data_IF_467601243845
#
_entry.id   IF_467601243845
#
_cell.length_a   1.000
_cell.length_b   1.000
_cell.length_c   1.000
_cell.angle_alpha   90.00
_cell.angle_beta   90.00
_cell.angle_gamma   90.00
#
_symmetry.space_group_name_H-M   'P 1'
#
loop_
_entity.id
_entity.type
_entity.pdbx_description
1 polymer ?
#
# COMPACT_ATOMS: atom_id res chain seq x y z
N UNK A 1 16.59 29.96 7.09
CA UNK A 1 15.46 30.22 6.52
C UNK A 1 14.08 29.71 7.17
N UNK A 2 13.21 30.87 7.30
CA UNK A 2 12.25 29.82 8.10
C UNK A 2 11.43 28.38 7.01
N UNK A 3 10.89 27.23 8.30
CA UNK A 3 10.60 26.38 7.57
C UNK A 3 9.41 26.06 6.46
N UNK A 4 9.81 25.71 5.11
CA UNK A 4 8.61 26.28 4.28
C UNK A 4 8.16 24.90 3.98
N UNK A 5 6.58 24.41 4.10
CA UNK A 5 5.98 23.01 4.08
C UNK A 5 6.36 23.25 2.22
N UNK A 6 5.87 23.47 1.19
CA UNK A 6 5.65 23.62 0.15
C UNK A 6 7.21 23.31 -0.34
N UNK A 7 8.15 24.38 -0.02
CA UNK A 7 9.84 23.85 -0.58
C UNK A 7 10.12 22.65 -0.12
N UNK A 8 9.77 21.94 0.86
CA UNK A 8 10.24 20.55 1.69
C UNK A 8 9.02 19.71 0.67
N UNK A 9 8.15 19.77 -0.29
CA UNK A 9 7.31 18.78 -0.45
C UNK A 9 7.64 18.66 -1.82
N UNK A 10 8.25 19.86 -2.34
CA UNK A 10 8.75 19.98 -3.84
C UNK A 10 10.43 19.22 -3.95
N UNK A 11 10.74 19.41 -2.66
CA UNK A 11 11.98 19.00 -2.65
C UNK A 11 12.48 17.64 -2.54
N UNK A 12 10.98 17.14 -1.61
CA UNK A 12 11.21 15.28 -2.11
C UNK A 12 10.42 15.25 -3.09
N UNK A 13 10.01 15.69 -3.92
CA UNK A 13 9.32 15.40 -4.98
C UNK A 13 10.22 15.48 -6.13
N UNK A 14 11.35 15.95 -6.06
CA UNK A 14 12.37 16.17 -7.10
C UNK A 14 13.74 14.57 -6.45
N UNK A 15 13.72 14.54 -5.44
CA UNK A 15 14.41 13.23 -4.64
C UNK A 15 13.74 12.44 -5.30
N UNK A 16 12.28 11.60 -5.30
CA UNK A 16 11.70 10.60 -5.56
C UNK A 16 11.53 10.50 -6.92
N UNK A 17 12.03 11.47 -7.91
CA UNK A 17 12.27 10.88 -9.06
C UNK A 17 13.52 10.34 -9.01
N UNK A 18 14.58 10.10 -8.12
CA UNK A 18 15.62 9.52 -8.34
C UNK A 18 16.05 8.70 -7.78
N UNK A 19 15.66 8.41 -6.53
CA UNK A 19 15.28 7.39 -5.60
C UNK A 19 14.21 6.58 -5.02
N UNK A 20 13.06 6.57 -5.70
CA UNK A 20 12.30 5.47 -6.13
C UNK A 20 11.33 5.26 -4.86
N UNK A 21 11.62 5.24 -3.50
CA UNK A 21 10.58 4.71 -2.49
C UNK A 21 10.46 6.28 -1.62
N UNK A 22 8.97 6.58 -1.86
CA UNK A 22 7.85 7.74 -1.37
C UNK A 22 8.01 8.32 -0.32
N UNK A 23 8.18 7.37 0.31
CA UNK A 23 7.53 7.36 1.59
C UNK A 23 9.18 7.39 2.81
N UNK A 24 10.23 7.02 2.72
CA UNK A 24 11.73 7.19 2.65
C UNK A 24 11.93 8.71 2.46
N UNK A 25 11.85 8.99 1.10
CA UNK A 25 12.22 10.08 0.57
C UNK A 25 11.62 11.72 1.36
N UNK A 26 10.60 11.16 1.85
CA UNK A 26 9.57 12.19 2.19
C UNK A 26 9.79 12.38 3.71
N UNK A 27 9.97 11.30 4.54
CA UNK A 27 10.39 11.22 5.49
C UNK A 27 11.67 12.06 6.15
N UNK A 28 12.54 11.87 5.41
CA UNK A 28 14.43 12.26 5.18
C UNK A 28 14.06 13.88 5.33
N UNK A 29 13.02 14.00 4.34
CA UNK A 29 13.23 15.62 3.82
C UNK A 29 12.46 16.59 4.92
N UNK A 30 11.14 15.87 5.45
CA UNK A 30 10.43 16.16 6.66
C UNK A 30 11.57 16.63 7.91
N UNK A 31 12.28 15.27 8.38
CA UNK A 31 13.46 15.78 8.87
C UNK A 31 14.35 16.96 9.02
N UNK A 32 14.93 17.27 7.78
CA UNK A 32 15.95 17.86 7.43
C UNK A 32 15.63 19.17 7.88
N UNK A 33 14.31 19.79 7.01
CA UNK A 33 14.05 20.70 7.62
C UNK A 33 12.66 20.88 8.71
N UNK A 34 12.67 20.08 9.76
CA UNK A 34 12.38 20.40 11.07
C UNK A 34 10.65 20.81 11.03
N UNK A 35 10.35 20.04 10.14
CA UNK A 35 9.23 20.62 9.70
C UNK A 35 8.03 19.69 10.93
N UNK A 36 6.88 20.22 12.06
CA UNK A 36 6.21 19.23 12.81
C UNK A 36 5.10 19.94 12.70
N UNK A 37 3.80 19.17 13.27
CA UNK A 37 2.65 19.73 12.73
C UNK A 37 2.00 19.66 11.95
N UNK A 38 1.10 21.08 11.67
CA UNK A 38 0.21 21.39 10.31
C UNK A 38 1.48 21.51 9.31
N UNK A 39 2.17 22.04 9.33
CA UNK A 39 3.19 22.44 8.50
C UNK A 39 4.08 21.00 8.00
N UNK A 40 4.40 19.79 8.59
CA UNK A 40 4.70 18.56 7.98
C UNK A 40 3.40 17.70 7.80
N UNK A 41 2.29 17.90 7.88
CA UNK A 41 1.02 17.32 7.64
C UNK A 41 0.68 18.07 6.42
N UNK A 42 0.94 19.42 5.79
CA UNK A 42 0.46 19.87 4.87
C UNK A 42 1.73 19.61 3.77
N UNK A 43 2.56 19.52 3.84
CA UNK A 43 4.10 18.86 2.73
C UNK A 43 3.66 17.82 2.97
N UNK A 44 3.57 16.70 3.63
CA UNK A 44 2.54 15.36 3.05
C UNK A 44 1.87 15.43 2.19
N UNK A 45 0.35 16.24 2.91
CA UNK A 45 -0.52 16.29 1.99
C UNK A 45 0.01 16.79 0.04
N UNK A 46 0.71 17.82 -0.06
CA UNK A 46 1.85 18.19 -0.95
C UNK A 46 1.75 17.20 -2.12
N UNK A 47 2.79 16.38 -0.87
CA UNK A 47 3.61 15.32 -1.92
C UNK A 47 2.65 14.22 -2.71
N UNK A 48 2.00 13.97 -1.94
CA UNK A 48 1.21 12.61 -1.99
C UNK A 48 0.15 13.09 -3.36
N UNK A 49 -0.49 13.96 -2.96
CA UNK A 49 -1.30 14.58 -3.83
C UNK A 49 -1.13 14.17 -5.36
N UNK A 50 0.45 15.15 -5.39
CA UNK A 50 1.51 14.97 -6.76
C UNK A 50 1.64 13.56 -6.87
N UNK A 51 1.48 13.06 -6.09
CA UNK A 51 2.34 11.59 -6.85
C UNK A 51 0.67 10.69 -7.26
N UNK A 52 -0.28 11.02 -6.62
CA UNK A 52 -1.64 10.16 -7.11
C UNK A 52 -2.30 10.92 -8.15
N UNK A 53 -1.61 12.33 -8.94
CA UNK A 53 -2.54 13.08 -9.89
C UNK A 53 -1.40 13.35 -10.83
N UNK A 54 -0.55 13.02 -10.46
CA UNK A 54 0.80 13.57 -11.39
C UNK A 54 0.98 12.68 -13.04
N UNK A 55 0.32 12.02 -13.38
CA UNK A 55 -0.69 11.58 -15.07
C UNK A 55 -1.40 13.00 -15.17
N UNK A 56 -2.81 12.98 -14.80
CA UNK A 56 -3.27 14.23 -14.95
C UNK A 56 -2.54 15.86 -14.90
N UNK A 57 -1.84 16.06 -13.62
CA UNK A 57 -1.25 17.20 -13.91
C UNK A 57 0.30 17.51 -14.63
N UNK A 58 0.07 16.60 -15.26
CA UNK A 58 1.86 16.48 -16.50
C UNK A 58 0.38 16.75 -17.98
N UNK A 59 -0.46 15.85 -18.36
CA UNK A 59 -1.58 16.00 -19.34
C UNK A 59 -1.50 17.94 -19.08
N UNK A 60 -2.22 18.04 -18.10
CA UNK A 60 -2.60 19.51 -18.01
C UNK A 60 -1.57 20.53 -18.59
N UNK A 61 -0.53 20.27 -17.67
CA UNK A 61 0.87 21.34 -18.04
C UNK A 61 1.28 21.29 -19.32
N UNK A 62 1.32 20.02 -20.29
CA UNK A 62 1.61 19.52 -20.92
C UNK A 62 0.99 20.53 -22.34
N UNK A 63 -0.43 20.94 -22.16
CA UNK A 63 -0.85 21.81 -23.47
C UNK A 63 -0.85 23.06 -23.51
N UNK A 64 0.46 23.48 -22.34
CA UNK A 64 0.68 25.18 -22.08
C UNK A 64 2.31 25.03 -21.69
N UNK A 65 2.47 24.17 -22.46
CA UNK A 65 4.38 24.10 -22.47
C UNK A 65 4.83 23.59 -23.66
N UNK A 66 5.26 24.18 -24.77
CA UNK A 66 5.53 24.06 -26.39
C UNK A 66 6.78 23.32 -26.11
N UNK A 67 7.92 23.38 -24.98
CA UNK A 67 8.77 22.53 -25.59
C UNK A 67 8.65 20.80 -24.69
N UNK A 68 7.83 21.18 -24.20
CA UNK A 68 7.26 19.87 -23.18
C UNK A 68 7.66 20.02 -21.92
N UNK A 69 6.79 19.55 -20.64
CA UNK A 69 7.20 19.19 -19.37
C UNK A 69 8.55 18.64 -19.43
N UNK A 70 9.26 17.89 -19.95
CA UNK A 70 10.37 16.97 -19.66
C UNK A 70 11.37 17.39 -19.58
N UNK A 71 11.63 18.80 -20.33
CA UNK A 71 12.41 19.68 -20.61
C UNK A 71 12.82 20.97 -19.82
N UNK A 72 12.04 20.67 -18.81
CA UNK A 72 11.85 21.49 -17.49
C UNK A 72 12.67 21.46 -16.51
N UNK A 73 14.05 21.73 -15.90
CA UNK A 73 14.47 21.72 -14.61
C UNK A 73 13.48 20.75 -13.81
N UNK A 74 14.32 20.10 -13.07
CA UNK A 74 13.17 19.10 -12.21
C UNK A 74 12.83 19.81 -10.97
N UNK A 75 14.10 21.24 -10.12
CA UNK A 75 12.89 21.65 -9.79
C UNK A 75 11.41 22.48 -10.20
N UNK A 76 11.97 22.87 -11.12
CA UNK A 76 10.37 24.24 -11.86
C UNK A 76 9.60 23.06 -12.28
N UNK A 77 9.82 21.57 -12.47
CA UNK A 77 8.55 20.95 -12.89
C UNK A 77 7.69 20.24 -11.52
N UNK A 78 8.33 20.19 -10.45
CA UNK A 78 7.85 19.64 -9.26
C UNK A 78 6.82 21.11 -9.03
N UNK A 79 7.84 22.55 -9.30
CA UNK A 79 6.81 23.50 -8.61
C UNK A 79 5.24 23.62 -9.12
N UNK A 80 5.49 23.22 -10.44
CA UNK A 80 4.52 23.32 -11.61
C UNK A 80 3.39 22.21 -11.28
N UNK A 81 3.80 21.16 -10.83
CA UNK A 81 3.21 19.93 -10.45
C UNK A 81 2.46 20.65 -9.16
N UNK A 82 3.13 20.39 -8.39
CA UNK A 82 3.05 20.93 -6.50
C UNK A 82 2.00 22.52 -6.78
N UNK A 83 2.23 23.23 -7.55
CA UNK A 83 1.15 24.60 -7.38
C UNK A 83 0.16 23.46 -8.12
N UNK A 84 -0.29 23.56 -8.74
CA UNK A 84 -1.48 22.85 -9.60
C UNK A 84 -2.41 21.56 -9.15
N UNK A 85 -1.48 20.79 -8.20
CA UNK A 85 -2.38 19.79 -7.18
C UNK A 85 -2.85 20.28 -6.41
N UNK A 86 -2.30 22.15 -5.75
CA UNK A 86 -3.02 22.51 -4.57
C UNK A 86 -4.00 23.06 -5.04
N UNK A 87 -4.18 23.75 -6.45
CA UNK A 87 -5.13 24.28 -6.90
C UNK A 87 -6.45 23.23 -6.81
N UNK A 88 -5.91 22.46 -7.93
CA UNK A 88 -7.27 21.38 -7.95
C UNK A 88 -7.31 20.62 -6.70
N UNK A 89 -7.12 20.21 -6.21
CA UNK A 89 -7.25 18.50 -5.55
C UNK A 89 -7.58 19.18 -3.89
N UNK A 90 -6.81 20.02 -3.63
CA UNK A 90 -6.39 20.87 -1.79
C UNK A 90 -7.51 22.00 -1.63
N UNK A 91 -7.56 22.53 -2.47
CA UNK A 91 -9.00 23.62 -2.15
C UNK A 91 -8.63 24.47 -1.94
N UNK A 92 -6.79 24.67 -2.43
CA UNK A 92 -5.87 26.79 -2.35
C UNK A 92 -6.37 27.16 -3.70
N UNK A 93 -6.35 28.48 -3.11
CA UNK A 93 -6.99 29.45 -3.95
C UNK A 93 -6.40 29.40 -5.05
N UNK A 94 -6.55 29.37 -6.31
CA UNK A 94 -5.73 29.64 -7.59
C UNK A 94 -4.49 30.86 -7.22
N UNK A 95 -5.01 31.88 -6.97
CA UNK A 95 -4.14 33.42 -7.11
C UNK A 95 -3.02 32.85 -5.39
N UNK A 96 -3.39 32.33 -4.53
CA UNK A 96 -2.58 32.12 -4.13
C UNK A 96 -1.31 30.78 -4.17
N UNK A 97 -1.88 29.94 -5.21
CA UNK A 97 -1.33 28.66 -5.54
C UNK A 97 0.10 29.04 -6.67
N UNK A 98 -0.45 29.99 -7.52
CA UNK A 98 0.68 30.35 -8.22
C UNK A 98 1.12 31.53 -7.46
N UNK A 99 1.29 32.65 -6.44
CA UNK A 99 2.30 33.42 -6.04
C UNK A 99 3.15 32.56 -5.34
N UNK A 100 2.86 31.81 -4.35
CA UNK A 100 3.78 30.70 -4.19
C UNK A 100 4.55 29.88 -5.07
N UNK A 101 3.93 29.49 -5.80
CA UNK A 101 4.81 28.90 -6.79
C UNK A 101 6.01 29.74 -7.38
N UNK A 102 5.79 31.13 -7.76
CA UNK A 102 6.38 32.69 -8.17
C UNK A 102 7.32 32.21 -6.80
N UNK A 103 7.18 32.29 -5.90
CA UNK A 103 8.46 32.23 -4.53
C UNK A 103 9.54 31.35 -4.75
N UNK A 104 8.74 29.85 -4.53
CA UNK A 104 9.61 28.73 -4.59
C UNK A 104 10.63 28.78 -6.13
N UNK A 105 10.50 29.71 -6.87
CA UNK A 105 11.30 29.29 -8.01
C UNK A 105 12.43 30.41 -7.81
N UNK A 106 12.50 31.62 -6.80
CA UNK A 106 13.33 32.07 -6.13
C UNK A 106 14.07 31.46 -5.04
N UNK A 107 13.49 30.77 -4.37
CA UNK A 107 13.52 29.71 -3.14
C UNK A 107 14.84 28.37 -3.59
N UNK A 108 14.46 28.22 -4.82
CA UNK A 108 15.59 27.04 -5.32
C UNK A 108 16.28 27.70 -6.48
N UNK A 109 16.51 29.23 -6.28
CA UNK A 109 17.80 29.48 -7.30
C UNK A 109 17.44 29.77 -8.94
N UNK A 110 15.63 29.32 -9.08
CA UNK A 110 15.39 29.71 -10.99
C UNK A 110 14.72 30.76 -11.07
N UNK A 111 15.25 32.33 -10.30
CA UNK A 111 14.50 32.93 -10.49
C UNK A 111 13.79 33.60 -12.27
N UNK A 112 14.61 33.17 -13.26
CA UNK A 112 14.48 33.06 -14.22
C UNK A 112 13.21 32.45 -15.19
N UNK A 113 12.78 31.11 -14.50
CA UNK A 113 11.78 30.52 -14.62
C UNK A 113 10.63 31.06 -14.15
N UNK A 114 10.26 32.49 -13.33
CA UNK A 114 9.28 32.80 -12.61
C UNK A 114 8.03 32.84 -13.74
N UNK A 115 8.33 33.85 -14.72
CA UNK A 115 7.72 34.25 -15.77
C UNK A 115 6.51 33.17 -15.97
N UNK A 116 7.46 31.92 -16.63
CA UNK A 116 6.80 30.92 -17.70
C UNK A 116 5.89 29.91 -16.71
N UNK A 117 6.19 30.31 -14.97
CA UNK A 117 5.18 29.49 -14.16
C UNK A 117 4.42 30.17 -14.20
N UNK A 118 4.22 31.38 -13.39
CA UNK A 118 2.86 32.08 -13.78
C UNK A 118 2.35 32.02 -14.21
N UNK A 119 2.67 32.22 -15.88
CA UNK A 119 2.13 31.98 -16.97
C UNK A 119 1.15 30.54 -17.64
N UNK A 120 2.05 29.46 -17.47
CA UNK A 120 1.61 28.38 -17.42
C UNK A 120 0.74 28.06 -16.45
N UNK A 121 0.96 28.42 -15.14
CA UNK A 121 -0.04 28.02 -13.95
C UNK A 121 -1.46 29.08 -14.13
N UNK A 122 -1.40 30.00 -14.83
CA UNK A 122 -2.71 31.02 -15.06
C UNK A 122 -3.74 30.08 -15.78
N UNK A 123 -3.12 29.60 -16.88
CA UNK A 123 -3.76 28.69 -17.60
C UNK A 123 -4.30 27.17 -17.12
N UNK A 124 -2.78 26.72 -16.30
CA UNK A 124 -3.39 25.29 -16.24
C UNK A 124 -4.73 24.58 -15.14
N UNK A 125 -4.27 26.03 -14.43
CA UNK A 125 -5.33 25.62 -13.20
C UNK A 125 -7.26 25.64 -13.82
N UNK A 126 -7.40 26.22 -14.70
CA UNK A 126 -8.51 26.79 -15.55
C UNK A 126 -9.09 25.82 -16.52
N UNK A 127 -7.83 24.98 -17.11
CA UNK A 127 -8.10 23.44 -17.73
C UNK A 127 -9.26 22.55 -17.50
N UNK A 128 -10.25 22.39 -17.89
CA UNK A 128 -11.34 22.15 -18.31
C UNK A 128 -11.00 20.64 -18.64
N UNK A 129 -11.11 19.18 -17.82
CA UNK A 129 -10.51 18.04 -18.46
C UNK A 129 -11.85 17.45 -18.95
N UNK A 130 -12.81 17.96 -18.87
CA UNK A 130 -14.03 17.06 -19.30
C UNK A 130 -14.17 17.61 -21.19
N UNK A 131 -13.65 18.48 -21.75
CA UNK A 131 -12.83 18.72 -22.72
C UNK A 131 -12.15 18.04 -23.64
N UNK A 132 -11.09 17.41 -22.76
CA UNK A 132 -9.57 17.15 -23.28
C UNK A 132 -10.10 15.74 -24.42
N UNK A 133 -9.55 15.83 -25.47
CA UNK A 133 -9.32 14.22 -25.94
C UNK A 133 -7.91 13.47 -26.36
N UNK A 134 -8.44 12.37 -25.77
CA UNK A 134 -7.52 11.48 -25.52
C UNK A 134 -6.98 10.33 -27.30
N UNK A 135 -6.09 10.03 -27.29
CA UNK A 135 -5.65 9.60 -28.76
C UNK A 135 -6.38 8.10 -28.42
N UNK A 136 -6.31 7.32 -27.51
CA UNK A 136 -6.98 6.08 -27.24
C UNK A 136 -7.23 5.84 -25.60
N UNK A 137 -7.84 4.57 -25.21
CA UNK A 137 -8.07 4.33 -24.09
C UNK A 137 -6.91 4.04 -23.14
N UNK A 138 -5.79 3.41 -23.44
CA UNK A 138 -4.65 3.68 -22.53
C UNK A 138 -4.23 5.07 -22.03
N UNK A 139 -4.06 6.07 -23.32
CA UNK A 139 -4.06 7.46 -22.78
C UNK A 139 -5.05 7.58 -21.60
N UNK A 140 -6.16 7.53 -22.27
CA UNK A 140 -6.84 8.14 -21.17
C UNK A 140 -7.28 7.71 -19.79
N UNK A 141 -6.53 6.42 -19.24
CA UNK A 141 -6.18 5.98 -18.02
C UNK A 141 -5.35 6.48 -17.61
N UNK A 142 -4.61 6.72 -18.59
CA UNK A 142 -2.96 7.75 -18.08
C UNK A 142 -3.73 8.94 -16.98
N UNK A 143 -4.13 9.19 -17.96
CA UNK A 143 -4.65 10.97 -17.57
C UNK A 143 -5.59 10.81 -16.82
N UNK A 144 -7.13 10.13 -16.87
CA UNK A 144 -7.83 9.84 -15.81
C UNK A 144 -7.56 9.48 -14.21
N UNK A 145 -7.12 8.28 -14.59
CA UNK A 145 -6.65 7.33 -13.45
C UNK A 145 -5.02 7.94 -12.86
N UNK A 146 -4.67 8.72 -13.41
CA UNK A 146 -2.89 8.55 -13.01
C UNK A 146 -1.91 7.43 -12.94
N UNK A 147 -1.90 7.21 -14.25
CA UNK A 147 -0.92 5.89 -13.78
C UNK A 147 0.02 6.38 -15.23
N UNK A 148 1.19 5.09 -15.15
CA UNK A 148 2.47 5.25 -16.31
C UNK A 148 1.59 4.35 -16.88
N UNK A 149 2.26 3.88 -18.42
CA UNK A 149 1.71 3.42 -19.46
C UNK A 149 1.61 1.89 -18.94
N UNK A 150 2.28 0.98 -18.89
CA UNK A 150 2.70 0.37 -18.25
C UNK A 150 0.75 -0.70 -17.62
N UNK A 151 0.90 0.09 -16.39
CA UNK A 151 0.05 -0.03 -15.87
C UNK A 151 -1.31 0.19 -16.19
N UNK A 152 -1.56 1.18 -16.97
CA UNK A 152 -2.76 1.52 -18.10
C UNK A 152 -3.30 0.56 -18.68
N UNK A 153 -2.02 -0.19 -19.48
CA UNK A 153 -1.82 -1.22 -20.30
C UNK A 153 -2.36 -2.35 -19.34
N UNK A 154 -1.91 -3.00 -18.39
CA UNK A 154 -1.75 -4.35 -17.69
C UNK A 154 -3.42 -4.25 -17.32
N UNK A 155 -4.50 -2.82 -16.92
CA UNK A 155 -5.70 -3.04 -16.34
C UNK A 155 -6.67 -2.56 -17.95
N UNK A 156 -6.27 -1.77 -18.65
CA UNK A 156 -7.03 -2.21 -19.77
C UNK A 156 -7.38 -4.08 -20.26
N UNK A 157 -6.03 -4.42 -20.19
CA UNK A 157 -5.83 -6.01 -21.22
C UNK A 157 -6.62 -6.66 -19.99
N UNK A 158 -6.88 -7.11 -18.37
CA UNK A 158 -7.06 -7.84 -17.54
C UNK A 158 -8.40 -7.22 -17.14
N UNK A 159 -8.71 -6.00 -16.90
CA UNK A 159 -9.53 -5.69 -16.11
C UNK A 159 -10.70 -4.01 -17.19
N UNK A 160 -10.56 -4.54 -18.52
CA UNK A 160 -11.02 -3.25 -19.19
C UNK A 160 -12.58 -2.75 -18.61
N UNK A 161 -13.26 -3.32 -18.28
CA UNK A 161 -14.63 -2.69 -17.83
C UNK A 161 -14.42 -1.50 -16.63
N UNK A 162 -13.37 -2.24 -15.84
CA UNK A 162 -13.14 -1.71 -14.43
C UNK A 162 -11.47 -0.89 -13.99
N UNK A 163 -10.80 -0.83 -15.28
CA UNK A 163 -9.73 -0.30 -15.03
C UNK A 163 -9.47 0.90 -14.70
N UNK A 164 -10.58 2.03 -15.00
CA UNK A 164 -10.71 3.68 -14.89
C UNK A 164 -11.12 3.68 -12.99
N UNK A 165 -12.01 2.73 -12.54
CA UNK A 165 -12.70 2.42 -11.40
C UNK A 165 -11.63 2.18 -9.92
N UNK A 166 -10.82 1.34 -10.82
CA UNK A 166 -9.73 0.88 -9.88
C UNK A 166 -8.74 1.77 -9.76
N UNK A 167 -8.04 2.73 -11.19
CA UNK A 167 -7.02 3.94 -10.81
C UNK A 167 -7.82 4.85 -9.18
N UNK A 168 -9.14 5.05 -9.90
CA UNK A 168 -9.71 6.23 -9.32
C UNK A 168 -10.48 5.80 -7.69
N UNK A 169 -9.78 4.34 -7.17
CA UNK A 169 -10.83 3.82 -6.36
C UNK A 169 -9.78 4.59 -5.08
N UNK A 170 -10.72 4.59 -3.81
CA UNK A 170 -10.27 5.01 -2.76
C UNK A 170 -10.52 3.88 -1.71
N UNK A 171 -9.52 3.35 -1.05
CA UNK A 171 -9.76 1.99 -0.60
C UNK A 171 -10.82 2.70 0.65
N UNK A 172 -11.08 1.59 1.48
CA UNK A 172 -12.19 1.52 2.37
C UNK A 172 -12.82 2.75 3.00
N UNK A 173 -13.12 3.40 1.44
CA UNK A 173 -14.23 4.81 1.89
C UNK A 173 -13.25 5.75 1.91
N UNK A 174 -11.93 5.75 1.93
CA UNK A 174 -11.07 7.11 3.13
C UNK A 174 -11.19 6.79 4.13
N UNK A 175 -11.16 5.99 4.77
CA UNK A 175 -10.58 5.49 6.25
C UNK A 175 -9.61 4.84 6.58
N UNK A 176 -8.88 5.10 7.69
CA UNK A 176 -8.05 3.77 7.83
C UNK A 176 -8.25 2.93 8.68
N UNK A 177 -7.95 1.68 7.58
CA UNK A 177 -8.50 0.22 8.40
C UNK A 177 -7.51 0.07 9.53
N UNK A 178 -8.03 -0.28 10.27
CA UNK A 178 -7.21 -0.65 11.92
C UNK A 178 -7.75 -2.28 12.16
N UNK A 179 -7.03 -2.86 12.64
CA UNK A 179 -7.31 -4.14 13.90
C UNK A 179 -7.28 -4.42 15.33
N UNK A 180 -8.44 -4.50 15.79
CA UNK A 180 -8.97 -4.12 16.92
C UNK A 180 -7.80 -4.87 17.88
N UNK A 181 -7.03 -5.54 19.15
CA UNK A 181 -6.57 -6.63 19.39
C UNK A 181 -7.41 -7.14 20.12
N UNK A 182 -8.38 -8.20 20.25
CA UNK A 182 -9.38 -8.59 20.24
C UNK A 182 -8.77 -9.38 21.76
N UNK A 183 -7.81 -9.35 22.39
CA UNK A 183 -7.34 -9.92 23.31
C UNK A 183 -7.52 -8.77 24.47
N UNK A 184 -7.70 -7.63 24.04
CA UNK A 184 -7.80 -6.14 25.40
C UNK A 184 -8.95 -6.02 24.64
N UNK A 185 -9.95 -5.92 23.73
CA UNK A 185 -11.11 -5.24 23.37
C UNK A 185 -11.79 -5.48 21.94
N UNK A 186 -12.90 -5.47 21.77
CA UNK A 186 -13.41 -6.08 20.54
C UNK A 186 -13.71 -4.58 19.50
N UNK A 187 -13.90 -5.33 18.67
CA UNK A 187 -14.54 -3.87 17.91
C UNK A 187 -14.87 -2.45 17.62
N UNK A 188 -16.01 -3.09 18.44
CA UNK A 188 -16.99 -2.36 18.88
C UNK A 188 -16.73 -1.47 20.05
N UNK A 189 -16.27 -1.94 20.98
CA UNK A 189 -15.50 -1.00 22.08
C UNK A 189 -14.37 -0.40 21.77
N UNK A 190 -13.21 -0.96 20.72
CA UNK A 190 -12.39 0.00 19.95
C UNK A 190 -12.84 1.29 19.31
N UNK A 191 -14.26 1.00 18.87
CA UNK A 191 -14.87 2.10 17.79
C UNK A 191 -15.66 2.99 19.04
N UNK A 192 -16.30 2.89 20.30
CA UNK A 192 -16.93 3.56 21.29
C UNK A 192 -15.54 4.29 21.65
N UNK A 193 -14.63 3.74 22.13
CA UNK A 193 -13.64 4.63 22.47
C UNK A 193 -12.46 6.08 21.76
N UNK A 194 -12.86 5.04 20.30
CA UNK A 194 -12.04 6.04 19.51
C UNK A 194 -12.84 7.65 19.22
N UNK A 195 -14.16 7.18 19.51
CA UNK A 195 -14.88 8.49 18.88
C UNK A 195 -15.05 9.39 20.23
N UNK A 196 -15.18 8.43 21.80
CA UNK A 196 -14.62 9.46 22.55
C UNK A 196 -13.51 10.29 22.65
N UNK A 197 -12.49 9.41 22.29
CA UNK A 197 -11.56 10.46 22.01
C UNK A 197 -11.39 11.55 21.28
N UNK A 198 -12.28 11.45 20.38
CA UNK A 198 -12.17 12.77 19.42
C UNK A 198 -12.15 12.16 18.02
N UNK A 199 -11.79 11.03 17.59
CA UNK A 199 -12.13 10.21 16.47
C UNK A 199 -13.31 11.14 15.34
N UNK A 200 -12.70 11.01 14.50
CA UNK A 200 -14.33 11.87 13.44
C UNK A 200 -15.00 10.75 13.19
N UNK A 201 -14.81 9.70 12.89
CA UNK A 201 -15.59 8.13 12.54
C UNK A 201 -14.75 7.04 12.93
N UNK A 202 -15.66 6.25 13.66
CA UNK A 202 -14.80 4.66 14.08
C UNK A 202 -16.52 3.82 13.96
N UNK A 203 -15.98 3.08 13.09
CA UNK A 203 -17.37 2.08 12.23
C UNK A 203 -16.13 0.34 12.44
N UNK A 204 -17.56 -0.67 12.73
CA UNK A 204 -16.70 -1.84 12.27
C UNK A 204 -16.69 -2.16 10.71
N UNK A 205 -15.71 -2.73 10.25
CA UNK A 205 -14.90 -3.06 9.23
C UNK A 205 -16.21 -4.41 8.21
N UNK A 206 -15.89 -4.57 7.44
CA UNK A 206 -16.31 -5.91 6.67
C UNK A 206 -15.63 -7.21 7.05
N UNK A 207 -14.43 -7.10 7.59
CA UNK A 207 -13.73 -8.52 8.19
C UNK A 207 -13.87 -8.68 9.85
N UNK A 208 -14.35 -9.99 10.20
CA UNK A 208 -14.19 -9.42 11.80
C UNK A 208 -13.03 -9.05 12.41
N UNK A 209 -13.16 -8.42 13.44
CA UNK A 209 -12.44 -7.68 14.30
C UNK A 209 -11.40 -6.08 13.58
N UNK A 210 -11.62 -5.50 12.27
CA UNK A 210 -11.46 -5.04 11.45
C UNK A 210 -12.20 -3.21 11.87
N UNK A 211 -12.20 -2.19 12.11
CA UNK A 211 -12.46 -0.89 12.13
C UNK A 211 -11.96 0.12 11.28
N UNK A 212 -12.95 0.60 10.78
CA UNK A 212 -12.25 1.84 9.64
C UNK A 212 -12.68 3.44 10.25
N UNK A 213 -11.82 4.13 10.36
CA UNK A 213 -11.89 5.66 11.12
C UNK A 213 -11.67 6.48 10.56
N UNK A 214 -11.63 7.53 10.74
CA UNK A 214 -10.97 8.64 9.96
C UNK A 214 -10.50 9.48 11.66
N UNK A 215 -9.09 9.58 11.16
CA UNK A 215 -8.20 10.21 12.12
C UNK A 215 -8.30 11.77 12.03
N UNK A 216 -7.70 13.14 12.63
CA UNK A 216 -7.46 14.10 12.08
C UNK A 216 -5.52 14.13 12.33
N UNK A 217 -5.04 13.28 11.74
CA UNK A 217 -3.46 13.04 11.99
C UNK A 217 -2.98 11.70 12.04
N UNK A 218 -2.26 11.24 12.48
CA UNK A 218 -0.95 9.65 12.27
C UNK A 218 -1.69 8.88 13.62
N UNK A 219 -2.91 7.96 12.90
CA UNK A 219 -2.83 6.52 14.13
C UNK A 219 -2.02 6.19 15.28
N UNK A 220 -0.95 6.41 14.52
CA UNK A 220 0.49 5.75 15.53
C UNK A 220 0.59 7.20 16.80
N UNK A 221 0.01 8.21 16.81
CA UNK A 221 0.10 8.97 17.45
C UNK A 221 -0.56 8.93 18.68
N UNK A 222 -1.66 7.92 18.33
CA UNK A 222 -3.15 7.96 19.01
C UNK A 222 -2.54 6.89 20.77
N UNK A 223 -3.22 7.79 21.87
CA UNK A 223 -2.94 6.63 23.07
C UNK A 223 -3.33 5.69 22.89
N UNK A 224 -4.47 5.04 22.30
CA UNK A 224 -4.96 3.33 22.14
C UNK A 224 -3.76 2.66 21.42
N UNK A 225 -2.89 3.09 19.99
CA UNK A 225 -2.03 2.57 19.44
C UNK A 225 -1.03 2.28 20.55
N UNK A 226 -0.60 3.60 21.03
CA UNK A 226 0.70 3.50 21.63
C UNK A 226 0.33 2.05 23.14
N UNK A 227 -0.68 2.09 23.59
CA UNK A 227 -1.34 1.53 24.24
C UNK A 227 -1.68 -0.04 23.89
N UNK A 228 -1.05 -0.73 22.39
CA UNK A 228 -1.66 -1.60 21.61
C UNK A 228 -3.06 -2.14 21.52
N UNK A 229 -3.68 -1.27 21.85
CA UNK A 229 -5.47 -1.80 21.63
C UNK A 229 -5.88 -2.01 19.96
N UNK A 230 -4.74 -1.34 19.12
CA UNK A 230 -5.07 -1.17 17.91
C UNK A 230 -3.90 -1.59 17.03
N UNK A 231 -3.64 -2.29 15.90
CA UNK A 231 -2.51 -2.09 14.63
C UNK A 231 -3.52 -1.65 13.21
N UNK A 232 -2.62 -0.90 13.04
CA UNK A 232 -3.57 -0.80 11.60
C UNK A 232 -2.90 -1.35 10.02
N UNK A 233 -3.61 -2.26 9.82
CA UNK A 233 -3.87 -3.23 8.25
C UNK A 233 -5.06 -2.94 8.00
N UNK A 234 -4.49 -2.92 6.34
CA UNK A 234 -6.33 -3.08 5.35
C UNK A 234 -6.53 -4.35 5.96
N UNK A 235 -8.07 -4.32 5.55
CA UNK A 235 -9.16 -5.48 5.26
C UNK A 235 -8.36 -6.25 5.02
N UNK A 236 -8.30 -6.82 3.45
CA UNK A 236 -8.02 -7.83 2.97
C UNK A 236 -6.94 -8.23 3.04
N UNK A 237 -5.80 -7.80 4.04
CA UNK A 237 -4.47 -8.25 4.38
C UNK A 237 -5.07 -8.62 5.75
N UNK A 238 -5.97 -8.39 6.71
CA UNK A 238 -6.21 -9.15 7.70
C UNK A 238 -6.61 -10.05 7.82
N UNK A 239 -7.96 -10.69 6.24
CA UNK A 239 -8.55 -11.94 5.61
C UNK A 239 -7.96 -12.69 5.33
N UNK A 240 -6.81 -12.31 4.74
CA UNK A 240 -5.44 -13.22 4.39
C UNK A 240 -4.51 -14.13 5.93
N UNK A 241 -4.74 -13.16 7.30
CA UNK A 241 -4.23 -13.49 7.97
C UNK A 241 -5.37 -14.36 8.96
N UNK A 242 -6.72 -14.24 8.80
CA UNK A 242 -7.54 -15.11 9.34
C UNK A 242 -8.13 -16.71 8.64
N UNK A 243 -7.10 -16.76 7.30
CA UNK A 243 -7.58 -17.82 6.49
C UNK A 243 -6.28 -18.83 6.95
N UNK A 244 -5.81 -18.10 7.41
CA UNK A 244 -4.59 -19.33 8.49
C UNK A 244 -5.23 -20.14 9.75
N UNK A 245 -6.23 -19.74 9.94
CA UNK A 245 -6.87 -20.77 11.35
C UNK A 245 -5.72 -20.67 12.32
N UNK A 246 -5.17 -19.51 12.77
CA UNK A 246 -3.89 -20.33 13.43
C UNK A 246 -4.52 -20.40 14.88
N UNK A 247 -4.24 -21.35 16.12
CA UNK A 247 -4.66 -21.92 17.10
C UNK A 247 -3.47 -21.97 18.22
N UNK A 248 -4.44 -21.90 19.39
CA UNK A 248 -3.64 -22.04 20.87
C UNK A 248 -2.84 -23.19 20.21
N UNK A 249 -1.50 -22.89 20.77
CA UNK A 249 -0.56 -23.90 20.83
C UNK A 249 0.14 -24.80 19.52
N UNK A 250 -0.32 -23.88 18.41
CA UNK A 250 0.33 -24.35 17.05
C UNK A 250 1.94 -23.40 17.08
N UNK A 251 2.39 -24.36 16.10
CA UNK A 251 3.80 -23.33 15.60
C UNK A 251 3.86 -22.50 14.15
N UNK A 252 3.72 -21.67 14.20
CA UNK A 252 3.23 -20.64 12.84
C UNK A 252 4.48 -20.25 12.36
N UNK A 253 4.44 -20.09 11.19
CA UNK A 253 5.15 -19.15 10.63
C UNK A 253 5.28 -18.16 9.76
N UNK A 254 5.26 -16.99 10.03
CA UNK A 254 5.02 -15.81 8.87
C UNK A 254 6.20 -15.40 7.97
N UNK A 255 6.03 -15.91 7.15
CA UNK A 255 7.54 -16.15 6.21
C UNK A 255 7.62 -14.62 4.82
N UNK A 256 7.12 -13.51 5.17
CA UNK A 256 7.01 -12.44 4.85
C UNK A 256 6.58 -11.33 5.59
N UNK A 257 7.06 -11.57 6.80
CA UNK A 257 5.90 -10.46 7.51
C UNK A 257 6.36 -9.52 8.07
N UNK A 258 7.23 -8.82 7.29
CA UNK A 258 7.40 -7.02 7.46
C UNK A 258 6.05 -6.05 6.59
N UNK A 259 5.71 -5.57 7.27
CA UNK A 259 6.48 -4.89 8.61
C UNK A 259 4.98 -5.20 10.26
N UNK A 260 5.16 -6.56 9.69
CA UNK A 260 4.12 -7.01 11.05
C UNK A 260 3.01 -7.37 11.30
N UNK A 261 2.09 -6.69 10.41
CA UNK A 261 0.32 -6.61 10.87
C UNK A 261 -0.36 -8.53 10.60
N UNK A 262 -0.09 -8.98 10.23
CA UNK A 262 -0.28 -9.88 9.69
C UNK A 262 0.20 -11.28 10.58
N UNK A 263 1.46 -10.94 11.44
CA UNK A 263 1.84 -11.74 13.01
C UNK A 263 1.28 -10.92 13.68
N UNK A 264 0.93 -9.70 14.11
CA UNK A 264 0.02 -9.80 15.21
C UNK A 264 -1.54 -10.30 15.20
N UNK A 265 -1.79 -9.85 13.95
CA UNK A 265 -3.13 -10.88 14.32
C UNK A 265 -2.95 -12.79 14.73
N UNK A 266 -1.99 -13.22 13.51
CA UNK A 266 -1.63 -14.38 14.18
C UNK A 266 -2.02 -14.33 15.37
N UNK A 267 -0.74 -13.81 15.86
CA UNK A 267 -0.32 -13.63 17.44
C UNK A 267 -1.46 -13.86 18.05
N UNK A 268 -2.19 -12.67 18.06
CA UNK A 268 -4.33 -12.82 18.80
C UNK A 268 -4.59 -13.92 18.67
N UNK A 269 -4.96 -14.81 17.70
CA UNK A 269 -5.28 -15.76 17.38
C UNK A 269 -5.23 -16.98 17.67
N UNK A 270 -3.44 -16.61 18.03
CA UNK A 270 -3.04 -17.92 18.96
C UNK A 270 -2.63 -17.87 20.52
N UNK A 271 -4.14 -16.66 20.92
CA UNK A 271 -3.48 -16.37 22.53
C UNK A 271 -3.12 -16.10 23.60
N UNK A 272 -1.56 -16.09 22.39
CA UNK A 272 -0.32 -16.06 23.85
C UNK A 272 0.64 -17.37 23.82
N UNK A 273 -0.01 -18.51 23.05
CA UNK A 273 0.20 -19.56 22.98
C UNK A 273 0.88 -20.65 21.82
N UNK A 274 1.81 -21.39 22.01
CA UNK A 274 2.37 -21.69 20.98
C UNK A 274 3.64 -21.44 20.27
N UNK A 275 4.41 -21.05 19.07
CA UNK A 275 5.15 -20.40 18.71
C UNK A 275 5.25 -19.64 17.70
N UNK A 276 5.44 -18.31 17.57
CA UNK A 276 4.94 -18.36 15.86
C UNK A 276 6.30 -17.23 15.43
N UNK A 277 7.00 -17.38 14.45
CA UNK A 277 8.02 -17.31 13.91
C UNK A 277 8.11 -16.39 12.80
N UNK A 278 8.32 -14.70 12.74
CA UNK A 278 8.18 -13.90 12.04
C UNK A 278 9.16 -13.75 11.28
N UNK A 279 9.17 -13.72 9.81
CA UNK A 279 10.50 -13.52 8.83
C UNK A 279 10.52 -12.56 7.91
N UNK A 280 11.44 -11.64 8.05
CA UNK A 280 11.87 -10.86 6.56
C UNK A 280 13.03 -11.01 6.17
N UNK A 281 13.42 -10.84 4.94
CA UNK A 281 14.93 -11.04 4.56
C UNK A 281 16.01 -9.44 5.10
N UNK A 282 15.17 -8.63 5.22
CA UNK A 282 15.90 -7.43 5.26
C UNK A 282 15.83 -7.12 7.04
N UNK A 283 16.95 -6.80 7.82
CA UNK A 283 17.42 -6.88 9.11
C UNK A 283 15.98 -5.79 9.49
N UNK A 284 16.42 -4.49 8.78
CA UNK A 284 15.82 -3.01 9.20
C UNK A 284 14.18 -3.47 9.21
N UNK A 285 13.83 -4.26 8.23
CA UNK A 285 12.21 -4.62 8.47
C UNK A 285 11.63 -5.72 9.56
N UNK A 286 12.67 -6.69 9.84
CA UNK A 286 12.65 -7.26 11.07
C UNK A 286 12.72 -6.60 12.45
N UNK A 287 13.49 -5.65 12.71
CA UNK A 287 13.28 -4.00 13.31
C UNK A 287 12.11 -3.35 13.38
N UNK A 288 10.81 -3.42 12.64
CA UNK A 288 9.71 -2.71 12.37
C UNK A 288 8.80 -4.21 13.15
N UNK A 289 9.10 -5.25 13.04
CA UNK A 289 7.99 -6.01 13.77
C UNK A 289 8.54 -6.46 14.99
N UNK A 290 9.61 -6.31 15.84
CA UNK A 290 10.29 -6.77 16.84
C UNK A 290 9.24 -5.23 17.64
N UNK A 291 9.61 -3.79 17.17
CA UNK A 291 8.64 -3.21 17.89
C UNK A 291 7.22 -2.84 17.74
N UNK A 292 6.98 -3.79 16.99
CA UNK A 292 4.91 -3.65 16.45
C UNK A 292 4.91 -5.06 18.05
N UNK A 293 5.49 -6.47 17.87
CA UNK A 293 5.27 -7.22 18.58
C UNK A 293 5.59 -6.70 20.20
N UNK A 294 6.84 -5.89 20.49
CA UNK A 294 6.56 -5.59 21.89
C UNK A 294 5.57 -4.31 22.29
N UNK A 295 5.17 -3.36 21.44
CA UNK A 295 4.31 -2.88 21.42
C UNK A 295 2.65 -3.31 22.08
N UNK A 296 2.48 -4.93 21.54
CA UNK A 296 1.55 -5.03 21.12
C UNK A 296 1.06 -6.11 22.45
N UNK A 297 2.58 -6.45 23.28
CA UNK A 297 2.79 -7.71 23.92
C UNK A 297 2.51 -8.74 23.91
N UNK A 298 3.33 -9.36 22.55
CA UNK A 298 3.10 -10.88 22.37
C UNK A 298 4.27 -11.49 22.30
N UNK A 299 4.72 -11.43 23.51
CA UNK A 299 6.02 -12.59 24.17
C UNK A 299 6.44 -13.77 23.04
N UNK A 300 5.31 -14.42 22.21
CA UNK A 300 5.32 -15.71 22.05
C UNK A 300 5.74 -15.60 20.58
N UNK A 301 6.03 -14.63 19.76
CA UNK A 301 6.96 -14.05 18.93
C UNK A 301 7.70 -13.87 18.93
N UNK A 302 8.76 -14.75 18.17
CA UNK A 302 10.24 -14.64 17.47
C UNK A 302 10.29 -14.11 15.81
N UNK A 303 10.72 -12.66 16.12
CA UNK A 303 11.24 -12.03 14.94
C UNK A 303 12.40 -12.59 14.02
N UNK A 304 12.92 -13.37 13.33
CA UNK A 304 14.10 -13.42 12.62
C UNK A 304 14.13 -13.10 11.09
N UNK A 305 15.72 -12.57 11.24
CA UNK A 305 16.21 -11.96 9.32
C UNK A 305 16.57 -13.72 8.87
N UNK A 306 15.44 -14.09 7.68
CA UNK A 306 15.53 -15.09 7.10
C UNK A 306 15.03 -14.56 5.73
N UNK A 307 15.88 -15.11 4.73
CA UNK A 307 15.39 -15.08 3.12
C UNK A 307 14.94 -16.97 3.09
N UNK A 308 13.37 -16.47 2.73
CA UNK A 308 12.52 -17.46 2.85
C UNK A 308 12.70 -18.19 0.96
N UNK A 309 13.26 -17.71 0.20
CA UNK A 309 13.51 -18.36 -0.54
C UNK A 309 14.39 -19.81 -0.27
N UNK A 310 14.84 -19.55 0.46
CA UNK A 310 15.62 -21.04 0.91
C UNK A 310 15.52 -21.49 2.26
N UNK A 311 15.80 -23.06 2.49
CA UNK A 311 15.50 -23.82 3.88
C UNK A 311 16.07 -23.06 4.61
N UNK A 312 15.72 -22.62 6.36
CA UNK A 312 16.54 -22.64 7.14
C UNK A 312 16.25 -22.85 8.06
N UNK A 313 17.72 -24.47 8.87
CA UNK A 313 17.50 -24.80 10.58
C UNK A 313 17.28 -24.28 11.31
N UNK A 314 17.04 -23.58 11.51
CA UNK A 314 16.88 -22.39 12.62
C UNK A 314 14.57 -22.21 12.80
N UNK A 315 14.26 -22.49 11.71
CA UNK A 315 12.94 -22.65 11.30
C UNK A 315 12.25 -24.19 11.99
N UNK A 316 11.65 -24.61 13.38
CA UNK A 316 10.49 -25.85 13.08
C UNK A 316 10.08 -26.17 11.74
N UNK A 317 9.52 -27.45 11.79
CA UNK A 317 8.35 -27.68 10.96
C UNK A 317 7.17 -27.12 11.96
N UNK A 318 6.30 -26.58 10.77
CA UNK A 318 4.89 -25.73 11.28
C UNK A 318 3.42 -26.74 10.91
N UNK A 319 2.98 -26.17 11.79
CA UNK A 319 1.00 -26.67 12.04
C UNK A 319 0.85 -25.40 10.62
N UNK A 320 1.23 -24.44 10.56
CA UNK A 320 0.38 -23.35 10.01
C UNK A 320 1.60 -22.43 9.55
N UNK A 321 1.56 -22.20 8.10
CA UNK A 321 2.32 -21.31 7.64
C UNK A 321 1.89 -20.29 6.80
N UNK A 322 2.06 -18.82 7.02
CA UNK A 322 1.88 -17.72 6.06
C UNK A 322 2.58 -17.38 5.07
N UNK A 323 2.04 -17.39 3.78
CA UNK A 323 3.08 -16.70 2.71
C UNK A 323 2.57 -15.20 1.92
N UNK A 324 2.59 -13.87 2.61
CA UNK A 324 2.39 -13.12 2.10
C UNK A 324 3.25 -12.55 1.17
N UNK A 325 3.42 -13.23 0.16
CA UNK A 325 4.54 -12.64 -0.98
C UNK A 325 5.05 -11.62 -1.30
N UNK A 326 6.53 -11.37 -1.66
CA UNK A 326 6.23 -9.75 -2.21
C UNK A 326 5.92 -10.15 -3.68
N UNK A 327 5.24 -9.06 -3.46
CA UNK A 327 4.25 -9.00 -5.22
C UNK A 327 5.04 -7.71 -6.10
N UNK A 328 4.08 -7.44 -7.29
CA UNK A 328 3.72 -6.25 -7.92
C UNK A 328 3.25 -4.96 -7.47
N UNK A 329 2.60 -5.46 -6.25
CA UNK A 329 1.18 -4.23 -5.52
C UNK A 329 0.27 -3.42 -6.64
N UNK A 330 0.25 -4.29 -7.82
CA UNK A 330 -1.17 -3.35 -8.53
C UNK A 330 -2.52 -3.71 -7.85
N UNK A 331 -2.82 -3.97 -6.37
CA UNK A 331 -3.89 -4.12 -6.04
C UNK A 331 -3.80 -2.90 -4.94
N UNK A 332 -2.88 -2.27 -4.41
CA UNK A 332 -2.63 -0.87 -3.60
C UNK A 332 -2.22 -0.08 -3.91
N UNK A 333 -2.89 0.41 -5.59
CA UNK A 333 -2.62 1.74 -6.19
C UNK A 333 -3.26 3.18 -5.23
N UNK A 334 -4.62 2.51 -4.61
CA UNK A 334 -4.92 3.84 -3.65
C UNK A 334 -3.85 4.37 -2.73
N UNK A 335 -3.34 3.04 -1.67
CA UNK A 335 -2.12 3.50 -0.64
C UNK A 335 -0.89 3.76 -0.99
N UNK A 336 -0.27 3.06 -2.24
CA UNK A 336 1.11 3.27 -2.34
C UNK A 336 1.10 3.93 -4.27
N UNK A 337 0.59 4.91 -4.21
CA UNK A 337 0.70 6.04 -5.54
C UNK A 337 1.91 5.57 -6.47
N UNK A 338 3.33 6.01 -5.71
CA UNK A 338 4.25 5.44 -6.91
C UNK A 338 4.16 4.51 -7.36
N UNK A 339 3.54 2.84 -7.25
CA UNK A 339 3.44 2.09 -7.80
C UNK A 339 2.75 2.09 -9.26
N UNK A 340 2.05 3.08 -9.58
CA UNK A 340 0.79 3.31 -10.48
C UNK A 340 1.88 3.92 -11.85
N UNK A 341 3.05 3.90 -11.17
CA UNK A 341 4.16 4.88 -12.44
C UNK A 341 5.23 3.56 -13.09
N UNK A 342 5.31 2.77 -12.00
CA UNK A 342 6.39 1.05 -12.29
C UNK A 342 6.44 0.77 -13.69
N UNK A 343 7.58 0.94 -14.25
CA UNK A 343 7.66 0.17 -15.17
C UNK A 343 7.37 -1.78 -14.87
N UNK A 344 6.60 -2.30 -16.10
CA UNK A 344 6.22 -3.91 -15.80
C UNK A 344 7.08 -4.60 -16.79
N UNK A 345 8.70 -4.14 -16.86
CA UNK A 345 9.83 -4.72 -17.74
C UNK A 345 9.40 -6.65 -17.16
N UNK A 346 8.93 -7.23 -18.15
CA UNK A 346 9.03 -8.79 -18.18
C UNK A 346 10.02 -9.76 -17.22
N UNK A 347 11.20 -9.05 -17.19
CA UNK A 347 12.34 -9.63 -16.63
C UNK A 347 12.00 -10.01 -15.27
N UNK A 348 11.53 -8.69 -14.82
CA UNK A 348 11.79 -8.45 -13.55
C UNK A 348 10.19 -9.00 -13.15
N UNK A 349 9.09 -9.46 -13.48
CA UNK A 349 8.09 -9.89 -13.33
C UNK A 349 8.40 -11.39 -13.50
N UNK A 350 8.94 -12.06 -14.33
CA UNK A 350 9.33 -13.51 -14.30
C UNK A 350 10.37 -13.24 -13.22
N UNK A 351 11.14 -12.95 -12.73
CA UNK A 351 12.15 -13.18 -11.55
C UNK A 351 11.22 -12.71 -10.33
N UNK A 352 10.40 -12.25 -10.14
CA UNK A 352 9.42 -11.98 -8.61
C UNK A 352 8.40 -13.17 -9.19
N UNK A 353 8.05 -13.90 -10.07
CA UNK A 353 7.44 -15.17 -10.01
C UNK A 353 8.30 -15.90 -9.76
N UNK A 354 9.54 -16.73 -9.92
CA UNK A 354 10.50 -17.73 -9.96
C UNK A 354 10.80 -17.18 -8.42
N UNK A 355 11.13 -16.20 -7.11
CA UNK A 355 10.74 -15.73 -6.61
C UNK A 355 9.63 -16.31 -5.14
N UNK A 356 8.30 -15.68 -5.91
CA UNK A 356 6.84 -16.61 -5.42
C UNK A 356 6.59 -17.90 -4.90
N UNK A 357 7.29 -18.75 -6.21
CA UNK A 357 7.75 -20.15 -6.37
C UNK A 357 8.58 -20.78 -5.45
N UNK A 358 9.75 -19.96 -5.34
CA UNK A 358 10.72 -20.83 -4.52
C UNK A 358 10.52 -20.36 -2.87
N UNK A 359 9.68 -19.31 -2.57
CA UNK A 359 9.63 -18.99 -1.32
C UNK A 359 8.08 -20.51 -1.34
N UNK A 360 7.40 -20.34 -1.97
CA UNK A 360 6.04 -21.62 -1.59
C UNK A 360 6.83 -22.89 -1.82
N UNK A 361 7.74 -23.44 -2.25
CA UNK A 361 8.59 -25.04 -2.41
C UNK A 361 9.32 -24.74 -1.05
N UNK A 362 10.13 -23.82 -0.42
CA UNK A 362 10.36 -23.35 1.30
C UNK A 362 9.09 -23.60 2.22
N UNK A 363 7.98 -23.76 2.21
CA UNK A 363 6.79 -23.21 2.68
C UNK A 363 6.06 -24.68 2.75
N UNK A 364 5.99 -25.36 1.76
CA UNK A 364 5.91 -26.82 1.54
C UNK A 364 6.70 -27.50 2.10
N UNK A 365 7.91 -27.22 2.12
CA UNK A 365 8.74 -28.10 2.88
C UNK A 365 8.97 -27.99 4.33
N UNK A 366 8.48 -26.99 5.00
CA UNK A 366 8.46 -26.34 6.74
C UNK A 366 7.13 -26.71 7.04
N UNK A 367 6.43 -27.28 6.14
CA UNK A 367 4.86 -27.77 6.53
C UNK A 367 5.14 -28.77 7.05
N UNK A 368 4.15 -29.42 8.19
CA UNK A 368 4.01 -30.57 8.79
C UNK A 368 2.58 -31.20 8.00
N UNK A 369 2.13 -32.52 8.02
CA UNK A 369 1.34 -33.33 7.20
C UNK A 369 0.16 -33.35 7.88
N UNK A 370 -0.64 -32.86 6.97
CA UNK A 370 -2.29 -31.84 8.20
C UNK A 370 -2.24 -30.60 7.97
N UNK A 371 -0.84 -30.04 7.92
CA UNK A 371 -0.85 -28.44 7.95
C UNK A 371 -1.32 -28.24 7.54
N UNK A 372 -1.79 -26.02 7.12
CA UNK A 372 -2.01 -25.58 6.23
C UNK A 372 -1.23 -24.11 5.77
N UNK A 373 -1.26 -23.90 4.91
CA UNK A 373 -0.63 -22.96 4.03
C UNK A 373 -1.65 -21.82 3.42
N UNK A 374 -1.23 -20.88 3.55
CA UNK A 374 -1.77 -19.18 3.08
C UNK A 374 -0.90 -18.98 2.26
N UNK A 375 -1.07 -18.63 1.26
CA UNK A 375 -0.51 -17.61 -0.06
C UNK A 375 -1.27 -16.91 -0.06
N UNK A 376 -0.78 -15.49 0.10
CA UNK A 376 -1.38 -14.18 -0.15
C UNK A 376 -0.62 -12.89 -1.30
N UNK A 377 -0.97 -12.33 -1.55
CA UNK A 377 -0.08 -11.30 -2.71
C UNK A 377 -1.23 -9.65 -2.52
N UNK A 378 -1.08 -8.76 -2.26
CA UNK A 378 -1.38 -7.21 -2.36
C UNK A 378 -1.47 -7.02 -4.09
N UNK A 379 -1.75 -7.90 -5.19
CA UNK A 379 -1.87 -7.39 -6.18
C UNK A 379 -3.11 -8.79 -6.70
N UNK A 380 -3.44 -8.08 -7.97
CA UNK A 380 -4.68 -7.90 -9.19
C UNK A 380 -3.85 -8.75 -10.42
N UNK A 381 -2.77 -9.13 -10.49
CA UNK A 381 -1.80 -9.84 -11.64
C UNK A 381 -2.72 -11.22 -11.28
N UNK A 382 -3.00 -11.76 -12.36
CA UNK A 382 -3.54 -13.68 -12.32
C UNK A 382 -1.86 -13.90 -12.47
N UNK A 383 -1.48 -13.73 -12.84
CA UNK A 383 0.43 -14.66 -13.40
C UNK A 383 0.97 -14.68 -11.30
N UNK A 384 0.49 -13.82 -10.96
CA UNK A 384 1.09 -13.83 -9.39
C UNK A 384 0.47 -14.43 -8.66
N UNK A 385 -1.11 -14.71 -9.10
CA UNK A 385 -2.02 -15.49 -7.96
C UNK A 385 -3.07 -16.78 -8.42
N UNK A 386 -3.61 -17.02 -9.45
CA UNK A 386 -4.28 -17.96 -9.13
C UNK A 386 -3.50 -18.95 -10.28
N UNK A 387 -2.31 -18.12 -11.55
CA UNK A 387 -1.24 -19.01 -11.69
C UNK A 387 -0.46 -19.97 -11.04
N UNK A 388 0.21 -19.06 -10.58
CA UNK A 388 1.29 -19.10 -9.36
C UNK A 388 0.71 -20.18 -8.42
N UNK A 389 -0.46 -20.29 -7.91
CA UNK A 389 -0.93 -21.19 -7.47
C UNK A 389 -1.09 -22.55 -8.11
N UNK A 390 -2.00 -22.65 -9.16
CA UNK A 390 -1.63 -23.74 -9.85
C UNK A 390 -0.54 -24.43 -10.69
N UNK A 391 0.59 -23.65 -10.46
CA UNK A 391 2.12 -23.79 -10.66
C UNK A 391 2.34 -25.00 -9.43
N UNK A 392 1.99 -24.28 -8.71
CA UNK A 392 2.58 -24.79 -7.59
C UNK A 392 2.11 -25.92 -6.77
N UNK A 393 0.68 -26.18 -7.18
CA UNK A 393 -0.58 -27.45 -6.83
C UNK A 393 -0.02 -28.63 -7.75
N UNK A 394 0.64 -28.47 -9.13
CA UNK A 394 1.10 -29.23 -10.20
C UNK A 394 2.30 -29.69 -9.57
N UNK A 395 3.30 -29.02 -8.66
CA UNK A 395 4.77 -29.91 -8.11
C UNK A 395 4.40 -30.28 -6.90
N UNK A 396 3.19 -30.00 -6.12
CA UNK A 396 3.05 -30.41 -4.89
C UNK A 396 1.88 -30.89 -4.98
N UNK A 397 1.59 -32.33 -5.15
CA UNK A 397 0.47 -33.12 -5.39
C UNK A 397 0.15 -33.52 -4.02
N UNK A 398 0.40 -33.56 -3.23
CA UNK A 398 0.43 -33.55 -1.55
C UNK A 398 -0.57 -32.03 -1.14
N UNK A 399 -0.64 -31.26 -1.81
CA UNK A 399 -1.59 -30.33 -1.36
C UNK A 399 -3.22 -30.24 -1.85
N UNK A 400 -3.50 -29.48 -1.32
CA UNK A 400 -4.71 -29.48 -1.88
C UNK A 400 -5.46 -27.96 -1.75
N UNK A 401 -6.79 -27.06 -2.27
CA UNK A 401 -7.14 -26.13 -1.91
C UNK A 401 -8.12 -26.15 -0.90
N UNK A 402 -8.31 -25.49 0.14
CA UNK A 402 -9.48 -25.92 1.28
C UNK A 402 -9.91 -24.59 1.20
N UNK A 403 -11.27 -24.59 1.46
CA UNK A 403 -12.11 -23.16 2.10
C UNK A 403 -11.53 -22.99 3.35
N UNK A 404 -11.45 -21.09 4.11
CA UNK A 404 -11.16 -21.24 4.92
C UNK A 404 -12.73 -21.07 5.79
N UNK A 405 -12.68 -21.07 6.74
CA UNK A 405 -14.33 -20.90 8.02
C UNK A 405 -14.25 -19.38 8.04
N UNK A 406 -13.48 -18.44 7.69
CA UNK A 406 -13.69 -17.13 7.88
C UNK A 406 -14.66 -16.52 6.62
N UNK A 407 -15.83 -16.21 6.42
CA UNK A 407 -16.42 -16.00 5.58
C UNK A 407 -16.04 -14.64 4.89
N UNK A 408 -16.19 -14.88 3.30
CA UNK A 408 -15.29 -13.93 2.42
C UNK A 408 -16.67 -12.68 2.67
N UNK A 409 -16.17 -11.33 2.17
CA UNK A 409 -17.16 -10.50 2.10
C UNK A 409 -17.43 -10.33 1.02
N UNK A 410 -18.76 -9.69 0.63
CA UNK A 410 -19.21 -9.58 -0.88
C UNK A 410 -18.31 -8.99 -1.97
N UNK A 411 -19.05 -9.52 -3.07
CA UNK A 411 -18.27 -8.82 -4.43
C UNK A 411 -16.30 -9.81 -4.97
N UNK A 412 -15.59 -10.35 -3.69
CA UNK A 412 -14.63 -11.50 -3.70
C UNK A 412 -15.39 -12.32 -4.95
N UNK A 413 -13.82 -12.50 -5.80
CA UNK A 413 -14.41 -13.61 -6.72
C UNK A 413 -13.75 -14.68 -6.43
N UNK A 414 -14.53 -15.78 -5.95
CA UNK A 414 -13.85 -17.32 -5.58
C UNK A 414 -13.84 -18.34 -6.75
N UNK A 415 -12.82 -18.67 -7.11
CA UNK A 415 -12.16 -19.62 -7.84
C UNK A 415 -11.50 -20.82 -7.39
N UNK A 416 -11.41 -21.46 -8.38
CA UNK A 416 -10.51 -23.15 -8.27
C UNK A 416 -9.16 -22.60 -7.15
N UNK A 417 -8.49 -22.02 -7.34
CA UNK A 417 -7.48 -21.50 -7.10
C UNK A 417 -6.84 -20.60 -6.29
N UNK A 418 -8.34 -19.73 -5.63
CA UNK A 418 -7.78 -18.76 -4.55
C UNK A 418 -9.15 -17.95 -4.14
N UNK A 419 -8.94 -16.53 -3.85
CA UNK A 419 -10.19 -15.98 -3.86
C UNK A 419 -9.39 -14.26 -4.04
N UNK A 420 -9.94 -13.57 -5.01
CA UNK A 420 -9.48 -12.21 -5.57
C UNK A 420 -10.34 -11.15 -4.84
N UNK A 421 -10.04 -9.87 -4.09
CA UNK A 421 -10.96 -8.90 -3.95
C UNK A 421 -10.47 -7.71 -4.95
N UNK A 422 -11.32 -7.13 -5.82
CA UNK A 422 -10.78 -6.34 -6.96
C UNK A 422 -11.28 -5.41 -6.15
N UNK A 423 -10.46 -3.84 -6.19
CA UNK A 423 -10.91 -2.56 -5.37
C UNK A 423 -12.46 -1.98 -5.85
N UNK A 424 -12.76 -2.61 -6.76
CA UNK A 424 -14.02 -1.47 -7.46
C UNK A 424 -15.24 -2.41 -6.94
N UNK A 425 -15.38 -4.00 -6.61
CA UNK A 425 -16.12 -4.71 -6.30
C UNK A 425 -16.43 -4.97 -4.73
N UNK A 426 -15.28 -5.00 -4.13
CA UNK A 426 -15.25 -5.11 -2.45
C UNK A 426 -15.29 -3.78 -1.59
N UNK A 427 -15.08 -2.68 -2.62
CA UNK A 427 -14.50 -1.68 -1.45
C UNK A 427 -13.06 -1.52 -0.54
N UNK A 428 -12.64 -2.53 -0.85
CA UNK A 428 -11.13 -2.96 -0.10
C UNK A 428 -9.91 -3.03 -0.97
N UNK A 429 -8.85 -3.23 -0.66
CA UNK A 429 -7.54 -3.24 -1.80
C UNK A 429 -7.69 -4.33 -2.54
N UNK A 430 -7.18 -4.26 -3.47
CA UNK A 430 -6.99 -5.32 -4.68
C UNK A 430 -5.97 -6.53 -3.75
N UNK A 431 -6.52 -7.83 -3.29
CA UNK A 431 -5.77 -8.67 -2.86
C UNK A 431 -6.27 -10.35 -3.35
N UNK A 432 -4.66 -10.82 -3.58
CA UNK A 432 -5.69 -12.38 -3.48
C UNK A 432 -5.18 -13.01 -2.30
N UNK A 433 -6.01 -14.08 -2.11
CA UNK A 433 -5.68 -15.21 -0.94
C UNK A 433 -5.86 -16.90 -1.23
N UNK A 434 -5.02 -17.87 -1.02
CA UNK A 434 -5.45 -18.71 -1.30
C UNK A 434 -4.84 -19.80 -0.02
N UNK A 435 -6.10 -20.37 0.05
CA UNK A 435 -5.77 -21.78 1.97
C UNK A 435 -5.53 -22.69 1.24
N UNK A 436 -4.63 -23.57 1.74
CA UNK A 436 -3.84 -25.04 0.81
C UNK A 436 -3.76 -25.66 2.37
N UNK A 437 -4.33 -27.39 1.99
CA UNK A 437 -3.69 -27.84 3.11
C UNK A 437 -3.06 -29.35 2.63
N UNK A 438 -1.94 -29.44 3.13
CA UNK A 438 -1.03 -30.68 3.21
C UNK A 438 -1.62 -31.79 3.19
N UNK A 439 -2.01 -32.82 2.67
CA UNK A 439 -2.23 -33.92 2.99
C UNK A 439 -1.32 -34.83 3.60
N UNK A 440 -1.69 -36.32 3.87
CA UNK A 440 -0.78 -36.86 4.47
C UNK A 440 0.09 -37.56 3.16
#
# INVERSE_FOLDING_TARGET
>A
MAANPRAAAVAALVRQEQDGFSNLVLDAELRRQKLEGRDKAFAGAIFYTVLEHQGTLDFILEQFLPKGLARLDPQVREILRAALAQARYMQVPVSAAVNEAVKLTRTFKKASASGLVNAVLRKACNYDLETARFRNETQRLMVLGSAGQDVAEFLRTHYPEEALGILTHTADGGCTSLRANCLKMDAAALCEKLLESGVKSAQPGLVPGSVLAKFEGSPAEHPLFKEGCFHVEGQASQLAALCVEAKPGDTVIDLCAAPGGKTLLLAEEMQGQGALYSCDVAEHRVGLIRSAVERMGFAHVTALCNDATRPNPKLPAADRILVDAPCSGLGILAKKPDIRYKTLEKARHDELLATQSSILDTAAALLKAGGRLVYSTCTIDPAENEEQVAVFLARHPEFRVVRPAVAFPDGMTVGEHGALSVPTRTGMDGFFLCAMQKTQ
#
